data_IF_343229630932
#
_entry.id   IF_343229630932
#
_cell.length_a   1.000
_cell.length_b   1.000
_cell.length_c   1.000
_cell.angle_alpha   90.00
_cell.angle_beta   90.00
_cell.angle_gamma   90.00
#
_symmetry.space_group_name_H-M   'P 1'
#
loop_
_entity.id
_entity.type
_entity.pdbx_description
1 polymer ?
#
# COMPACT_ATOMS: atom_id res chain seq x y z
N UNK A 1 -11.51 12.69 16.85
CA UNK A 1 -10.49 12.43 15.88
C UNK A 1 -10.83 11.52 15.09
N UNK A 2 -10.99 11.30 14.07
CA UNK A 2 -11.33 10.00 12.77
C UNK A 2 -10.19 9.74 12.87
N UNK A 3 -9.69 8.60 13.14
CA UNK A 3 -8.35 8.13 13.38
C UNK A 3 -8.46 7.74 11.72
N UNK A 4 -6.85 8.26 11.00
CA UNK A 4 -6.95 7.88 9.75
C UNK A 4 -6.68 6.35 9.45
N UNK A 5 -6.51 5.76 8.52
CA UNK A 5 -6.15 4.28 8.35
C UNK A 5 -5.13 4.43 7.76
N UNK A 6 -4.29 3.44 8.96
CA UNK A 6 -2.71 3.18 8.32
C UNK A 6 -2.21 3.09 6.91
N UNK A 7 -3.09 2.17 6.13
CA UNK A 7 -3.03 2.44 4.94
C UNK A 7 -3.37 3.33 3.54
N UNK A 8 -4.25 4.52 4.78
CA UNK A 8 -4.19 5.98 4.04
C UNK A 8 -2.83 6.63 4.31
N UNK A 9 -2.22 6.34 5.28
CA UNK A 9 -1.62 7.21 5.69
C UNK A 9 -0.03 6.33 4.91
N UNK A 10 0.32 5.42 4.75
CA UNK A 10 0.93 4.60 3.94
C UNK A 10 1.10 5.29 2.54
N UNK A 11 -0.61 4.94 2.22
CA UNK A 11 -0.59 5.63 0.64
C UNK A 11 0.02 6.94 0.66
N UNK A 12 -0.70 8.17 1.24
CA UNK A 12 -0.22 9.45 1.35
C UNK A 12 1.40 9.81 1.89
N UNK A 13 2.31 8.85 2.66
CA UNK A 13 3.52 9.02 2.99
C UNK A 13 4.40 8.68 1.67
N UNK A 14 4.20 7.54 1.26
CA UNK A 14 5.40 6.70 0.53
C UNK A 14 4.69 6.50 -0.78
N UNK A 15 3.39 6.51 -1.06
CA UNK A 15 2.52 6.13 -2.40
C UNK A 15 2.05 7.27 -2.98
N UNK A 16 2.75 8.69 -3.16
CA UNK A 16 2.15 9.84 -3.20
C UNK A 16 3.00 10.07 -4.66
N UNK A 17 2.34 11.56 -5.61
CA UNK A 17 2.20 11.58 -6.70
C UNK A 17 4.16 11.67 -7.42
N UNK A 18 5.03 11.58 -6.60
CA UNK A 18 6.45 12.28 -6.74
C UNK A 18 7.03 10.35 -6.06
N UNK A 19 6.01 9.47 -5.53
CA UNK A 19 7.10 7.97 -5.12
C UNK A 19 7.94 8.14 -5.71
N UNK A 20 7.98 7.19 -7.47
CA UNK A 20 8.63 7.30 -8.55
C UNK A 20 9.71 7.77 -8.82
N UNK A 21 10.23 9.17 -8.17
CA UNK A 21 11.08 9.99 -8.27
C UNK A 21 11.90 10.10 -6.60
N UNK A 22 11.12 10.05 -6.08
CA UNK A 22 11.75 9.68 -4.49
C UNK A 22 12.72 8.03 -4.12
N UNK A 23 11.99 6.83 -4.46
CA UNK A 23 11.91 5.70 -3.75
C UNK A 23 11.94 4.74 -5.39
N UNK A 24 12.09 5.30 -6.93
CA UNK A 24 12.11 4.43 -7.74
C UNK A 24 10.84 3.40 -8.31
N UNK A 25 10.35 2.15 -7.40
CA UNK A 25 9.66 1.75 -7.51
C UNK A 25 8.33 1.75 -6.03
N UNK A 26 7.34 1.36 -6.47
CA UNK A 26 6.57 0.78 -5.01
C UNK A 26 6.77 0.17 -4.11
N UNK A 27 7.82 -0.80 -4.59
CA UNK A 27 8.67 -1.91 -3.35
C UNK A 27 9.58 -0.97 -3.06
N UNK A 28 10.04 0.10 -3.22
CA UNK A 28 11.07 1.02 -2.66
C UNK A 28 10.73 1.89 -1.69
N UNK A 29 9.53 1.75 -2.40
CA UNK A 29 8.71 2.65 -1.70
C UNK A 29 8.52 2.45 0.43
N UNK A 30 7.52 1.29 -0.17
CA UNK A 30 7.60 0.07 0.62
C UNK A 30 8.52 -0.25 1.67
N UNK A 31 9.48 -0.13 1.29
CA UNK A 31 10.84 -0.64 1.65
C UNK A 31 11.19 0.63 2.33
N UNK A 32 11.42 1.74 1.99
CA UNK A 32 11.30 2.75 3.07
C UNK A 32 10.55 2.89 3.95
N UNK A 33 9.40 2.59 3.84
CA UNK A 33 8.38 2.83 5.15
C UNK A 33 8.82 2.07 6.03
N UNK A 34 9.36 0.61 5.64
CA UNK A 34 9.68 -0.32 6.86
C UNK A 34 10.58 -0.46 7.68
N UNK A 35 11.55 0.96 6.73
CA UNK A 35 12.78 1.63 7.35
C UNK A 35 12.16 2.73 8.77
N UNK A 36 11.01 3.21 8.13
CA UNK A 36 10.66 4.15 8.99
C UNK A 36 9.42 3.78 10.62
N UNK A 37 8.93 2.96 10.00
CA UNK A 37 7.44 2.32 10.82
C UNK A 37 8.12 1.30 11.56
N UNK A 38 7.56 1.33 12.85
CA UNK A 38 7.43 0.59 13.87
C UNK A 38 6.83 -0.98 13.24
N UNK A 39 7.12 -1.89 14.06
CA UNK A 39 6.26 -3.47 13.65
C UNK A 39 5.26 -3.13 14.01
N UNK A 40 4.52 -2.78 14.80
CA UNK A 40 3.27 -2.26 14.93
C UNK A 40 2.00 -1.59 13.69
N UNK A 41 3.13 -0.50 13.17
CA UNK A 41 2.84 0.16 11.59
C UNK A 41 2.96 -1.10 10.34
N UNK A 42 4.10 -1.22 10.76
CA UNK A 42 3.99 -2.20 9.45
C UNK A 42 2.83 -3.36 9.64
N UNK A 43 2.56 -3.99 10.47
CA UNK A 43 1.66 -5.38 10.41
C UNK A 43 0.28 -4.13 10.53
N UNK A 44 0.14 -3.18 11.05
CA UNK A 44 -1.38 -2.75 10.58
C UNK A 44 -1.24 -2.80 9.33
N UNK A 45 -0.35 -1.83 8.39
CA UNK A 45 -0.62 -1.65 6.70
C UNK A 45 -0.62 -2.78 6.14
N UNK A 46 0.13 -3.86 6.35
CA UNK A 46 0.05 -4.98 5.50
C UNK A 46 -1.45 -5.79 6.00
N UNK A 47 -1.46 -5.93 7.21
CA UNK A 47 -2.78 -6.61 7.11
C UNK A 47 -4.00 -5.61 6.83
N UNK A 48 -4.09 -4.08 6.47
CA UNK A 48 -4.88 -3.68 6.23
C UNK A 48 -4.62 -3.33 4.35
N UNK A 49 -3.71 -3.86 3.86
CA UNK A 49 -3.60 -3.88 2.35
C UNK A 49 -3.74 -5.26 2.01
N UNK A 50 -3.60 -6.26 3.37
CA UNK A 50 -3.75 -7.85 2.92
C UNK A 50 -5.43 -8.38 2.73
N UNK A 51 -6.39 -7.45 3.81
CA UNK A 51 -7.67 -7.05 3.63
C UNK A 51 -8.46 -7.07 2.42
N UNK A 52 -7.77 -6.07 1.66
CA UNK A 52 -8.75 -5.29 0.46
C UNK A 52 -7.84 -6.39 -1.18
N UNK A 53 -7.01 -7.34 -0.76
CA UNK A 53 -6.14 -7.82 -1.60
C UNK A 53 -6.56 -9.37 -1.85
N UNK A 54 -6.83 -9.81 -0.53
CA UNK A 54 -6.88 -10.64 -0.07
C UNK A 54 -8.10 -11.70 0.20
N UNK A 55 -9.04 -10.58 0.98
CA UNK A 55 -10.57 -10.64 1.33
C UNK A 55 -11.40 -10.44 0.29
N UNK A 56 -11.86 -11.40 -0.20
CA UNK A 56 -13.26 -11.72 -0.92
C UNK A 56 -13.43 -12.66 -1.93
N UNK A 57 -14.57 -12.86 -2.70
CA UNK A 57 -14.29 -13.10 -4.12
C UNK A 57 -13.20 -12.28 -5.08
N UNK A 58 -12.19 -13.19 -5.62
CA UNK A 58 -10.99 -12.45 -6.76
C UNK A 58 -11.69 -10.98 -7.49
N UNK A 59 -11.08 -10.09 -7.09
CA UNK A 59 -11.53 -8.59 -6.96
C UNK A 59 -10.87 -8.70 -8.06
N UNK A 60 -11.02 -7.55 -9.47
CA UNK A 60 -10.63 -7.63 -10.15
C UNK A 60 -9.55 -6.29 -10.09
N UNK A 61 -8.13 -6.04 -10.45
CA UNK A 61 -7.24 -5.41 -10.42
C UNK A 61 -7.84 -3.60 -10.51
N UNK A 62 -8.60 -3.23 -11.75
CA UNK A 62 -9.20 -2.49 -11.45
C UNK A 62 -10.29 -2.12 -10.21
N UNK A 63 -11.01 -3.05 -9.32
CA UNK A 63 -11.79 -2.61 -8.49
C UNK A 63 -10.72 -2.64 -7.58
N UNK A 64 -9.93 -3.10 -7.59
CA UNK A 64 -8.33 -2.95 -6.25
C UNK A 64 -8.05 -1.28 -6.23
N UNK A 65 -7.57 -1.13 -7.75
CA UNK A 65 -7.24 -0.10 -8.05
C UNK A 65 -8.20 1.51 -7.36
N UNK A 66 -9.22 1.24 -8.04
CA UNK A 66 -10.27 1.98 -7.75
C UNK A 66 -10.64 1.95 -6.03
N UNK A 67 -10.20 0.98 -5.21
CA UNK A 67 -10.35 1.22 -3.62
C UNK A 67 -9.59 2.10 -3.44
N UNK A 68 -8.08 1.22 -3.61
CA UNK A 68 -6.47 2.63 -3.33
C UNK A 68 -7.24 3.55 -3.40
N UNK A 69 -7.00 4.38 -4.87
CA UNK A 69 -7.47 5.87 -4.58
C UNK A 69 -8.61 6.23 -4.31
N UNK A 70 -9.54 5.94 -3.79
CA UNK A 70 -10.50 6.11 -2.53
C UNK A 70 -9.84 6.59 -1.17
N UNK A 71 -8.94 5.86 -0.99
CA UNK A 71 -8.07 5.40 0.20
C UNK A 71 -7.04 6.97 0.40
N UNK A 72 -6.33 6.80 -0.68
CA UNK A 72 -5.10 7.77 -1.21
C UNK A 72 -3.81 7.61 -1.89
N UNK A 73 -3.50 8.30 -1.62
CA UNK A 73 -2.05 8.07 -2.51
C UNK A 73 -2.27 8.16 -4.11
N UNK A 74 -1.11 8.09 -5.12
CA UNK A 74 -1.33 8.35 -6.50
C UNK A 74 -0.65 6.74 -6.40
N UNK A 75 -0.31 5.56 -5.55
CA UNK A 75 -0.29 4.59 -6.84
C UNK A 75 -1.31 4.20 -7.06
N UNK A 76 -1.04 3.24 -8.60
CA UNK A 76 -1.63 2.34 -9.24
C UNK A 76 -1.50 1.27 -9.87
N UNK A 77 -1.61 0.52 -9.33
CA UNK A 77 -0.73 -0.87 -9.58
C UNK A 77 -1.89 -1.56 -11.18
N UNK A 78 -0.90 -2.05 -11.87
CA UNK A 78 -0.94 -2.42 -13.28
C UNK A 78 -1.60 -3.60 -13.34
N UNK A 79 -1.41 -4.59 -12.33
CA UNK A 79 -1.11 -6.18 -11.97
C UNK A 79 -1.31 -6.02 -10.57
N UNK A 80 -2.11 -7.70 -9.87
CA UNK A 80 -2.38 -8.06 -9.10
C UNK A 80 -0.80 -8.50 -8.03
N UNK A 81 0.31 -9.03 -9.26
CA UNK A 81 1.27 -9.18 -8.59
C UNK A 81 2.23 -7.86 -8.10
N UNK A 82 1.81 -6.67 -8.81
CA UNK A 82 2.38 -5.35 -8.25
C UNK A 82 2.01 -5.24 -6.87
N UNK A 83 0.67 -5.29 -6.62
CA UNK A 83 0.18 -5.58 -5.24
C UNK A 83 1.03 -6.38 -4.28
N UNK A 84 0.84 -8.21 -4.64
CA UNK A 84 1.81 -8.69 -3.98
C UNK A 84 3.19 -8.45 -3.78
N UNK A 85 3.83 -7.95 -4.25
CA UNK A 85 4.90 -7.32 -4.19
C UNK A 85 5.48 -6.53 -3.29
N UNK A 86 4.28 -5.35 -3.40
CA UNK A 86 4.13 -4.17 -1.97
C UNK A 86 3.99 -5.10 -0.49
N UNK A 87 3.05 -6.17 -0.68
CA UNK A 87 2.96 -6.69 0.55
C UNK A 87 3.64 -7.65 1.25
N UNK A 88 4.18 -7.98 0.27
CA UNK A 88 5.34 -9.36 0.72
C UNK A 88 6.59 -8.27 1.34
N UNK A 89 7.01 -7.34 0.60
CA UNK A 89 8.16 -6.16 1.70
C UNK A 89 7.25 -5.65 2.88
N UNK A 90 6.05 -5.62 3.06
CA UNK A 90 5.56 -4.79 4.49
C UNK A 90 5.70 -5.71 5.33
N UNK A 91 5.50 -7.33 5.00
CA UNK A 91 5.66 -8.83 5.95
C UNK A 91 6.71 -8.65 6.38
N UNK A 92 7.94 -7.94 5.91
CA UNK A 92 9.33 -8.51 6.05
C UNK A 92 9.91 -7.69 7.62
#
# INVERSE_FOLDING_TARGET
MSVRSPLADFLDGYLNEDFVAVYGTAEGAAAAFTQDASEDEREAVAKALASLFEGGPRRSIEQLRAELQAIGGAWNPRTREDVRQVLDVLRR
#
